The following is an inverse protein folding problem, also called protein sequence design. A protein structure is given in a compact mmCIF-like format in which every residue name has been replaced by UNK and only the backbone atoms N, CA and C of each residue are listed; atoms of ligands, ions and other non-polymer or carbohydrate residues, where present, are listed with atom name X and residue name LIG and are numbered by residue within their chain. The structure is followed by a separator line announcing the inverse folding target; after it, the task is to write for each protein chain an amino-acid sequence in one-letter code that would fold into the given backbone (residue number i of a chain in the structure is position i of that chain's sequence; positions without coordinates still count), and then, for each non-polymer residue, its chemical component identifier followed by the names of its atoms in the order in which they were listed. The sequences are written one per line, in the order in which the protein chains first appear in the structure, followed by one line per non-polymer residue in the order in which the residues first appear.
data_IF_540465440528
#
_entry.id   IF_540465440528
#
_cell.length_a   1.000
_cell.length_b   1.000
_cell.length_c   1.000
_cell.angle_alpha   90.00
_cell.angle_beta   90.00
_cell.angle_gamma   90.00
#
_symmetry.space_group_name_H-M   'P 1'
#
loop_
_entity.id
_entity.type
_entity.pdbx_description
1 polymer ?
#
# COMPACT_ATOMS: atom_id res chain seq x y z
N UNK A 1 -9.95 -11.96 -54.38
CA UNK A 1 -8.96 -12.61 -52.75
C UNK A 1 -8.96 -11.61 -51.50
N UNK A 2 -9.84 -12.20 -50.66
CA UNK A 2 -9.67 -11.18 -49.34
C UNK A 2 -8.91 -11.74 -48.76
N UNK A 3 -8.25 -10.13 -48.05
CA UNK A 3 -7.03 -10.04 -47.78
C UNK A 3 -7.46 -9.05 -45.98
N UNK A 4 -7.24 -9.55 -44.68
CA UNK A 4 -8.08 -9.01 -43.87
C UNK A 4 -7.49 -7.32 -43.70
N UNK A 5 -8.44 -6.53 -42.84
CA UNK A 5 -8.38 -5.10 -42.48
C UNK A 5 -7.16 -6.13 -40.90
N UNK A 6 -6.63 -5.35 -41.05
CA UNK A 6 -5.38 -5.78 -39.97
C UNK A 6 -5.37 -4.69 -38.73
N UNK A 7 -6.03 -6.00 -38.08
CA UNK A 7 -6.19 -5.12 -36.52
C UNK A 7 -5.75 -4.11 -36.16
N UNK A 8 -5.53 -3.08 -35.28
CA UNK A 8 -5.00 -2.02 -34.45
C UNK A 8 -4.60 -2.83 -33.48
N UNK A 9 -3.57 -3.43 -33.00
CA UNK A 9 -2.99 -3.99 -31.47
C UNK A 9 -3.53 -3.04 -30.16
N UNK A 10 -3.86 -3.36 -29.48
CA UNK A 10 -3.48 -2.64 -28.23
C UNK A 10 -2.48 -2.69 -27.72
N UNK A 11 -1.33 -1.60 -27.49
CA UNK A 11 -0.28 -1.37 -26.97
C UNK A 11 -0.41 -0.89 -25.91
N UNK A 12 -0.69 -1.67 -24.50
CA UNK A 12 -0.83 -1.82 -23.26
C UNK A 12 0.47 -0.57 -22.59
N UNK A 13 0.68 0.76 -22.25
CA UNK A 13 2.45 1.25 -21.82
C UNK A 13 1.83 0.36 -20.54
N UNK A 14 3.16 0.70 -19.76
CA UNK A 14 3.02 -0.28 -18.30
C UNK A 14 2.54 1.02 -17.22
N UNK A 15 2.03 0.33 -16.53
CA UNK A 15 1.55 0.88 -15.26
C UNK A 15 2.55 2.12 -15.02
N UNK A 16 1.94 3.43 -15.33
CA UNK A 16 2.69 4.60 -14.33
C UNK A 16 1.64 4.42 -13.80
N UNK A 17 2.37 3.99 -12.01
CA UNK A 17 1.73 4.21 -10.86
C UNK A 17 1.38 5.87 -11.09
N UNK A 18 0.52 6.43 -11.52
CA UNK A 18 -0.04 7.73 -11.12
C UNK A 18 -0.48 7.73 -9.89
N UNK A 19 0.36 8.15 -9.13
CA UNK A 19 0.52 8.57 -7.34
C UNK A 19 -0.68 10.13 -6.91
N UNK A 20 -1.63 10.31 -8.45
CA UNK A 20 -2.38 11.47 -7.88
C UNK A 20 -3.61 11.14 -7.30
N UNK A 21 -4.16 9.51 -7.43
CA UNK A 21 -4.80 9.79 -6.65
C UNK A 21 -4.61 8.89 -5.30
N UNK A 22 -5.49 9.33 -4.17
CA UNK A 22 -5.20 8.80 -2.64
C UNK A 22 -5.55 7.29 -2.60
N UNK A 23 -4.30 6.67 -2.21
CA UNK A 23 -5.28 5.02 -1.79
C UNK A 23 -6.33 4.92 -0.62
N UNK A 24 -6.72 5.73 0.13
CA UNK A 24 -7.98 5.71 0.56
C UNK A 24 -9.10 6.58 -0.14
N UNK A 25 -9.89 5.82 0.09
CA UNK A 25 -11.75 5.90 -0.45
C UNK A 25 -12.13 6.24 1.16
N UNK A 26 -13.13 7.34 0.55
CA UNK A 26 -14.30 7.44 1.51
C UNK A 26 -15.14 6.17 2.03
N UNK A 27 -15.57 5.97 3.18
CA UNK A 27 -16.68 4.97 3.70
C UNK A 27 -18.07 6.03 3.96
N UNK A 28 -19.06 5.65 4.32
CA UNK A 28 -20.43 6.02 4.70
C UNK A 28 -20.36 7.26 5.84
N UNK A 29 -19.70 6.86 6.26
CA UNK A 29 -18.87 7.19 7.89
C UNK A 29 -18.17 9.03 7.77
N UNK A 30 -17.52 8.87 7.02
CA UNK A 30 -16.25 9.31 6.44
C UNK A 30 -17.57 10.85 5.70
N UNK A 31 -18.56 10.18 4.61
CA UNK A 31 -19.43 10.80 4.46
C UNK A 31 -20.18 12.05 5.05
N UNK A 32 -20.56 11.19 5.87
CA UNK A 32 -21.44 12.20 6.79
C UNK A 32 -20.25 13.34 7.49
N UNK A 33 -19.01 12.85 8.15
CA UNK A 33 -17.92 13.66 8.78
C UNK A 33 -17.79 14.98 7.64
N UNK A 34 -17.33 14.54 6.04
CA UNK A 34 -16.95 15.34 5.79
C UNK A 34 -17.92 16.33 5.50
N UNK A 35 -19.15 16.20 5.30
CA UNK A 35 -20.65 17.07 5.51
C UNK A 35 -20.52 17.85 6.19
N UNK A 36 -20.40 17.37 7.44
CA UNK A 36 -20.56 18.10 8.62
C UNK A 36 -19.16 19.27 8.52
N UNK A 37 -18.12 19.29 7.97
CA UNK A 37 -16.79 19.72 8.02
C UNK A 37 -17.23 20.37 6.66
N UNK A 38 -17.19 20.23 5.53
CA UNK A 38 -17.45 21.31 4.66
C UNK A 38 -18.58 22.75 5.20
N UNK A 39 -19.35 22.61 5.64
CA UNK A 39 -20.49 23.55 6.21
C UNK A 39 -19.60 24.82 7.00
N UNK A 40 -18.43 24.04 7.46
CA UNK A 40 -17.65 24.84 8.76
C UNK A 40 -16.33 25.28 8.12
N UNK A 41 -15.62 24.67 7.59
CA UNK A 41 -14.42 24.93 7.01
C UNK A 41 -14.03 24.90 5.15
N UNK A 42 -15.75 24.27 4.72
CA UNK A 42 -15.36 23.93 2.94
C UNK A 42 -14.39 23.15 2.12
N UNK A 43 -14.26 21.81 3.17
CA UNK A 43 -13.45 20.72 2.75
C UNK A 43 -14.26 20.39 2.09
N UNK A 44 -13.29 19.45 0.94
CA UNK A 44 -14.23 18.82 -0.27
C UNK A 44 -13.62 17.56 0.10
N UNK A 45 -14.26 16.71 -0.29
CA UNK A 45 -13.90 14.59 -0.67
C UNK A 45 -12.43 14.67 -0.22
N UNK A 46 -12.12 14.67 -1.88
CA UNK A 46 -10.77 14.52 -2.37
C UNK A 46 -9.70 15.14 -1.41
N UNK A 47 -9.86 16.56 -1.08
CA UNK A 47 -8.76 16.72 -0.01
C UNK A 47 -8.92 16.13 1.40
N UNK A 48 -10.13 15.87 1.73
CA UNK A 48 -10.17 14.50 3.20
C UNK A 48 -9.90 12.95 2.95
N UNK A 49 -9.66 12.84 1.31
CA UNK A 49 -8.82 11.20 1.17
C UNK A 49 -7.56 11.53 1.21
N UNK A 50 -7.10 12.94 1.05
CA UNK A 50 -5.28 13.04 0.92
C UNK A 50 -5.29 13.05 1.83
N UNK A 51 -5.66 13.75 3.04
CA UNK A 51 -5.54 13.72 4.22
C UNK A 51 -5.14 12.66 5.18
N UNK A 52 -6.36 11.80 5.05
CA UNK A 52 -6.50 10.32 5.65
C UNK A 52 -5.12 9.71 5.28
N UNK A 53 -5.04 9.32 3.68
CA UNK A 53 -3.84 9.04 3.11
C UNK A 53 -2.42 9.41 3.06
N UNK A 54 -2.12 10.03 3.44
CA UNK A 54 -0.95 11.00 3.88
C UNK A 54 -1.06 10.49 5.86
N UNK A 55 -1.92 10.45 6.73
CA UNK A 55 -2.20 10.28 7.42
C UNK A 55 -1.87 8.57 7.84
N UNK A 56 -2.61 7.63 7.25
CA UNK A 56 -1.90 6.36 7.04
C UNK A 56 -0.50 5.74 6.70
N UNK A 57 -0.17 6.60 5.66
CA UNK A 57 1.08 6.50 5.18
C UNK A 57 2.41 6.78 6.43
N UNK A 58 1.98 7.88 7.33
CA UNK A 58 3.11 8.70 7.92
C UNK A 58 3.11 7.74 9.13
N UNK A 59 1.72 7.03 9.23
CA UNK A 59 1.81 6.21 10.76
C UNK A 59 2.08 4.05 10.61
N UNK A 60 1.96 4.33 9.80
CA UNK A 60 2.96 2.74 9.22
C UNK A 60 2.35 1.87 10.30
N UNK A 61 2.91 1.22 11.63
CA UNK A 61 2.28 0.64 12.42
C UNK A 61 2.62 1.39 13.67
N UNK A 62 2.45 2.58 13.99
CA UNK A 62 2.41 3.29 15.18
C UNK A 62 1.47 4.83 15.00
N UNK A 63 0.16 5.46 15.43
CA UNK A 63 -0.37 6.27 14.93
C UNK A 63 0.53 7.47 15.61
N UNK A 64 0.38 8.09 14.61
CA UNK A 64 1.52 9.70 14.82
C UNK A 64 0.30 10.42 15.42
N UNK A 65 1.18 11.31 16.00
CA UNK A 65 1.39 12.24 16.81
C UNK A 65 0.65 13.81 16.15
N UNK A 66 -0.33 14.88 16.86
CA UNK A 66 -0.78 15.82 16.15
C UNK A 66 0.42 17.04 15.94
N UNK A 67 1.62 16.91 16.43
CA UNK A 67 2.45 17.29 16.12
C UNK A 67 3.18 16.64 14.76
N UNK A 68 3.33 15.63 14.47
CA UNK A 68 3.36 15.22 13.05
C UNK A 68 2.39 15.29 11.81
N UNK A 69 1.50 15.09 12.12
CA UNK A 69 0.24 15.36 11.90
C UNK A 69 0.01 16.81 11.04
N UNK A 70 0.60 17.19 11.75
CA UNK A 70 0.62 19.21 11.44
C UNK A 70 1.76 19.24 10.46
N UNK A 71 2.89 18.44 10.40
CA UNK A 71 4.06 18.23 9.38
C UNK A 71 3.82 17.89 7.95
N UNK A 72 2.96 16.43 8.78
CA UNK A 72 2.20 15.88 7.27
C UNK A 72 1.46 16.61 6.36
N UNK A 73 0.36 17.34 6.73
CA UNK A 73 -1.01 17.45 6.18
C UNK A 73 -1.01 19.32 5.53
N UNK A 74 0.05 19.64 6.11
CA UNK A 74 0.31 21.41 5.81
C UNK A 74 -0.78 22.16 5.55
N UNK A 75 -1.97 21.70 5.86
CA UNK A 75 -3.28 22.58 5.70
C UNK A 75 -3.60 23.13 7.25
N UNK A 76 -4.66 23.93 7.97
CA UNK A 76 -4.52 24.95 8.27
C UNK A 76 -5.04 23.94 9.74
N UNK A 77 -4.40 24.58 11.37
CA UNK A 77 -4.42 23.80 12.24
C UNK A 77 -5.72 23.62 12.34
N UNK A 78 -7.24 24.04 12.77
CA UNK A 78 -8.37 23.62 13.20
C UNK A 78 -8.83 22.47 12.24
N UNK A 79 -8.62 22.55 11.04
CA UNK A 79 -9.06 21.46 10.22
C UNK A 79 -8.21 20.23 10.35
N UNK A 80 -6.46 20.24 10.63
CA UNK A 80 -5.87 19.13 11.02
C UNK A 80 -6.20 18.92 12.18
N UNK A 81 -6.64 19.62 13.30
CA UNK A 81 -7.02 19.10 14.82
C UNK A 81 -8.40 17.86 14.49
N UNK A 82 -9.52 18.61 13.77
CA UNK A 82 -10.53 18.20 13.23
C UNK A 82 -10.54 16.41 12.93
N UNK A 83 -9.56 16.40 11.85
CA UNK A 83 -9.40 15.33 11.10
C UNK A 83 -8.76 14.09 11.87
N UNK A 84 -7.75 14.77 12.74
CA UNK A 84 -6.65 13.69 12.94
C UNK A 84 -7.37 13.36 14.66
N UNK A 85 -8.66 14.31 15.29
CA UNK A 85 -8.82 13.36 16.20
C UNK A 85 -9.79 12.40 15.59
N UNK A 86 -10.69 13.23 14.89
CA UNK A 86 -11.65 12.01 13.50
C UNK A 86 -10.77 10.34 13.14
N UNK A 87 -9.68 10.51 12.63
CA UNK A 87 -8.97 9.88 11.88
C UNK A 87 -8.11 8.64 13.00
N UNK A 88 -7.57 9.30 14.88
CA UNK A 88 -7.04 9.06 15.44
C UNK A 88 -8.19 7.98 16.52
N UNK A 89 -9.45 8.38 16.19
CA UNK A 89 -10.36 7.62 16.97
C UNK A 89 -10.76 6.12 16.22
N UNK A 90 -10.72 6.50 14.83
CA UNK A 90 -11.46 5.36 14.01
C UNK A 90 -10.19 4.41 14.25
N UNK A 91 -9.06 4.69 13.89
CA UNK A 91 -7.86 3.82 13.62
C UNK A 91 -7.65 2.93 14.60
N UNK A 92 -8.04 3.67 15.83
CA UNK A 92 -7.90 3.20 17.48
C UNK A 92 -9.14 1.89 17.00
N UNK A 93 -10.49 1.82 16.52
CA UNK A 93 -11.05 0.75 16.62
C UNK A 93 -10.58 -0.32 15.55
N UNK A 94 -9.75 -0.18 14.27
CA UNK A 94 -9.53 -1.17 13.64
C UNK A 94 -8.36 -2.02 14.71
N UNK A 95 -9.12 -3.38 14.16
CA UNK A 95 -8.02 -4.19 14.84
C UNK A 95 -6.67 -4.72 14.52
N UNK A 96 -6.49 -3.87 13.13
CA UNK A 96 -5.40 -4.59 12.06
C UNK A 96 -4.71 -3.20 12.48
N UNK A 97 -5.27 -2.47 13.12
CA UNK A 97 -3.73 -0.72 13.26
C UNK A 97 -3.77 -0.05 11.72
N UNK A 98 -4.60 -0.06 11.13
CA UNK A 98 -4.79 0.99 9.63
C UNK A 98 -6.55 0.54 9.19
N UNK A 99 -7.01 1.90 8.55
CA UNK A 99 -8.30 1.88 7.79
C UNK A 99 -7.94 1.06 6.42
N UNK A 100 -6.54 1.15 6.14
CA UNK A 100 -7.08 0.48 4.61
C UNK A 100 -6.94 -0.88 4.94
N UNK A 101 -8.14 -2.12 4.38
CA UNK A 101 -7.91 -3.14 4.31
C UNK A 101 -6.72 -3.81 3.73
N UNK A 102 -6.53 -5.05 4.13
CA UNK A 102 -4.96 -5.20 3.33
C UNK A 102 -5.35 -6.74 3.67
N UNK A 103 -4.76 -7.53 2.54
CA UNK A 103 -4.88 -9.16 2.64
C UNK A 103 -3.85 -10.07 3.18
N UNK A 104 -4.45 -10.61 4.34
CA UNK A 104 -3.27 -11.61 5.74
C UNK A 104 -2.01 -12.18 4.53
N UNK A 105 -1.10 -11.86 5.06
CA UNK A 105 0.11 -12.93 4.07
C UNK A 105 0.32 -13.66 5.15
N UNK A 106 1.04 -14.38 4.76
CA UNK A 106 1.99 -15.55 5.25
C UNK A 106 3.27 -14.84 6.57
N UNK A 107 3.00 -15.19 7.45
CA UNK A 107 4.15 -14.54 8.21
C UNK A 107 5.43 -15.45 7.92
N UNK A 108 7.19 -14.91 7.80
CA UNK A 108 7.87 -15.82 8.06
C UNK A 108 8.23 -16.48 9.19
N UNK A 109 7.27 -17.04 10.05
CA UNK A 109 7.52 -17.76 11.05
C UNK A 109 7.27 -19.08 9.99
N UNK A 110 7.83 -20.09 10.82
CA UNK A 110 7.84 -21.82 10.01
C UNK A 110 6.62 -22.50 10.23
N UNK A 111 6.24 -22.04 10.73
CA UNK A 111 4.64 -22.52 10.90
C UNK A 111 3.88 -22.29 10.19
N UNK A 112 3.61 -23.29 9.23
CA UNK A 112 2.47 -23.17 7.93
C UNK A 112 1.29 -23.09 8.78
N UNK A 113 0.44 -21.74 8.64
CA UNK A 113 -0.73 -21.40 8.98
C UNK A 113 -1.90 -21.93 8.22
N UNK A 114 -2.95 -22.54 8.47
CA UNK A 114 -3.69 -23.09 8.29
C UNK A 114 -5.03 -21.90 8.05
N UNK A 115 -4.62 -21.31 8.10
CA UNK A 115 -5.56 -19.82 7.96
C UNK A 115 -6.53 -19.85 6.72
N UNK A 116 -7.55 -19.93 5.76
CA UNK A 116 -7.81 -19.77 4.73
C UNK A 116 -7.96 -18.46 4.40
N UNK A 117 -7.87 -17.59 4.86
CA UNK A 117 -7.61 -15.95 4.59
C UNK A 117 -6.44 -15.60 4.40
N UNK A 118 -5.11 -16.63 4.72
CA UNK A 118 -3.81 -16.40 4.15
C UNK A 118 -3.62 -16.31 2.73
N UNK A 119 -3.43 -15.76 2.14
CA UNK A 119 -3.23 -15.19 0.41
C UNK A 119 -2.07 -15.33 0.01
N UNK A 120 -1.41 -15.64 -1.50
CA UNK A 120 0.00 -14.98 -1.69
C UNK A 120 1.21 -15.53 -1.17
N UNK A 121 0.81 -16.66 -0.90
CA UNK A 121 1.85 -17.39 -0.01
C UNK A 121 3.48 -17.52 -0.99
N UNK A 122 4.84 -16.63 -0.70
CA UNK A 122 6.06 -17.09 -1.38
C UNK A 122 6.27 -18.49 -1.24
N UNK A 123 6.22 -19.06 -1.82
CA UNK A 123 7.16 -20.35 -1.92
C UNK A 123 8.27 -20.19 -2.16
N UNK A 124 9.50 -19.99 -2.17
CA UNK A 124 10.27 -20.46 -2.73
C UNK A 124 10.69 -21.46 -3.14
N UNK A 125 11.34 -21.55 -4.99
CA UNK A 125 11.75 -22.52 -5.15
C UNK A 125 13.10 -22.43 -5.20
N UNK A 126 12.90 -23.94 -4.73
CA UNK A 126 15.11 -24.30 -3.83
C UNK A 126 15.35 -24.52 -5.81
N UNK A 127 15.95 -23.54 -5.44
CA UNK A 127 17.34 -23.33 -6.65
C UNK A 127 18.49 -24.19 -6.43
N UNK A 128 17.99 -25.77 -7.23
CA UNK A 128 18.99 -26.60 -6.73
C UNK A 128 20.40 -26.06 -7.25
N UNK A 129 21.18 -26.02 -6.90
CA UNK A 129 22.87 -25.34 -7.40
C UNK A 129 23.54 -26.69 -7.63
N UNK A 130 23.69 -26.79 -8.67
CA UNK A 130 25.09 -28.44 -9.37
C UNK A 130 25.74 -28.74 -8.20
N UNK A 131 25.58 -30.08 -7.68
CA UNK A 131 27.05 -30.47 -7.08
C UNK A 131 28.30 -30.19 -7.54
N UNK A 132 29.30 -29.69 -6.73
CA UNK A 132 30.50 -29.55 -7.81
C UNK A 132 31.38 -30.72 -7.11
N UNK A 133 31.27 -32.01 -8.23
CA UNK A 133 32.14 -32.96 -8.11
C UNK A 133 33.72 -33.24 -8.38
N UNK A 134 34.92 -32.71 -7.03
CA UNK A 134 36.00 -32.18 -6.95
C UNK A 134 36.50 -32.99 -7.75
N UNK A 135 36.98 -32.05 -8.87
CA UNK A 135 38.53 -32.27 -9.37
C UNK A 135 39.33 -30.89 -10.47
N UNK A 136 40.09 -30.33 -10.61
CA UNK A 136 40.75 -29.41 -11.26
C UNK A 136 40.29 -27.96 -11.08
N UNK A 137 41.44 -27.39 -11.18
CA UNK A 137 41.24 -25.83 -10.80
C UNK A 137 41.17 -25.26 -11.88
N UNK A 138 40.10 -23.66 -11.59
CA UNK A 138 39.72 -23.10 -12.28
C UNK A 138 38.85 -21.60 -12.02
N UNK A 139 40.08 -20.71 -11.04
CA UNK A 139 40.14 -19.14 -11.43
C UNK A 139 38.74 -18.31 -12.12
N UNK A 140 38.03 -17.81 -11.16
CA UNK A 140 37.22 -16.58 -11.25
C UNK A 140 36.27 -16.95 -12.44
N UNK A 141 34.58 -16.88 -11.23
CA UNK A 141 33.33 -16.73 -11.36
C UNK A 141 32.97 -16.04 -10.22
N UNK A 142 32.61 -14.96 -10.09
CA UNK A 142 31.80 -14.28 -8.87
C UNK A 142 30.04 -14.85 -9.39
N UNK A 143 29.69 -15.77 -9.33
CA UNK A 143 28.52 -16.10 -9.51
C UNK A 143 27.63 -14.96 -8.91
N UNK A 144 27.26 -13.59 -9.73
CA UNK A 144 25.95 -12.65 -9.36
C UNK A 144 24.72 -13.28 -9.56
N UNK A 145 24.77 -13.84 -8.34
CA UNK A 145 22.84 -14.08 -8.19
C UNK A 145 22.24 -13.11 -7.50
N UNK A 146 22.26 -12.21 -8.98
CA UNK A 146 21.45 -10.94 -8.40
C UNK A 146 20.02 -11.52 -8.40
N UNK A 147 19.35 -11.57 -7.17
CA UNK A 147 18.18 -11.57 -6.64
C UNK A 147 17.17 -9.85 -6.35
N UNK A 148 16.57 -10.07 -7.10
CA UNK A 148 15.32 -9.11 -7.17
C UNK A 148 14.17 -10.19 -6.94
#
# INVERSE_FOLDING_TARGET
QLQLKLARHIHIKSFSLDTEQPDYDLDSEDEVFVNKLKKKLEVEALQFEEMIDRLEKGSGQQLVTLQEAKLLLKEDDDLIREVFEYWSRKRKLCKNGSLIPTIKQEKRDVSSTNDPYVAFRRRTEKMQTRKVSSSGQSHGRIDVVLFL
#
